data_IF_341462233237
#
_entry.id   IF_341462233237
#
_cell.length_a   1.000
_cell.length_b   1.000
_cell.length_c   1.000
_cell.angle_alpha   90.00
_cell.angle_beta   90.00
_cell.angle_gamma   90.00
#
_symmetry.space_group_name_H-M   'P 1'
#
loop_
_entity.id
_entity.type
_entity.pdbx_description
1 polymer ?
#
# COMPACT_ATOMS: atom_id res chain seq x y z
N UNK A 1 5.14 -16.00 17.46
CA UNK A 1 4.96 -15.22 18.39
C UNK A 1 6.33 -14.44 18.26
N UNK A 2 7.33 -14.52 17.57
CA UNK A 2 8.36 -13.98 17.22
C UNK A 2 8.23 -12.84 16.11
N UNK A 3 7.30 -13.15 14.94
CA UNK A 3 7.15 -12.44 14.21
C UNK A 3 6.05 -11.26 14.76
N UNK A 4 5.06 -11.55 15.30
CA UNK A 4 3.76 -10.82 16.05
C UNK A 4 4.81 -9.56 17.19
N UNK A 5 5.79 -9.99 18.27
CA UNK A 5 6.38 -9.09 18.65
C UNK A 5 6.93 -8.07 17.98
N UNK A 6 7.81 -8.28 16.87
CA UNK A 6 8.63 -8.08 15.65
C UNK A 6 7.62 -6.83 15.18
N UNK A 7 6.53 -7.46 14.79
CA UNK A 7 4.83 -6.30 14.54
C UNK A 7 4.56 -5.26 15.36
N UNK A 8 4.43 -5.73 16.34
CA UNK A 8 4.47 -4.75 17.29
C UNK A 8 5.33 -3.17 17.57
N UNK A 9 6.85 -3.90 17.48
CA UNK A 9 7.68 -2.88 17.92
C UNK A 9 7.89 -2.10 16.89
N UNK A 10 7.99 -2.75 15.39
CA UNK A 10 7.93 -2.06 14.10
C UNK A 10 6.25 -0.87 13.94
N UNK A 11 5.33 -1.10 14.36
CA UNK A 11 3.54 -0.50 14.04
C UNK A 11 3.72 0.52 15.20
N UNK A 12 4.62 0.59 16.15
CA UNK A 12 4.39 1.42 17.16
C UNK A 12 3.55 1.52 18.38
N UNK A 13 2.04 -0.09 18.24
CA UNK A 13 1.07 -0.66 19.22
C UNK A 13 1.34 -0.75 20.07
N UNK A 14 -0.07 -0.03 20.70
CA UNK A 14 -0.12 -1.34 22.04
C UNK A 14 -0.22 -2.79 22.29
N UNK A 15 0.10 -2.99 23.11
CA UNK A 15 -0.16 -4.63 22.74
C UNK A 15 -2.14 -4.89 22.97
N UNK A 16 -2.55 -4.08 23.82
CA UNK A 16 -3.89 -3.86 23.40
C UNK A 16 -4.96 -3.60 21.97
N UNK A 17 -4.05 -2.51 21.06
CA UNK A 17 -4.57 -2.34 19.92
C UNK A 17 -3.71 -3.49 19.05
N UNK A 18 -3.25 -4.20 19.48
CA UNK A 18 -3.06 -5.39 18.91
C UNK A 18 -3.57 -6.61 19.18
N UNK A 19 -4.14 -6.69 20.23
CA UNK A 19 -4.70 -7.94 20.29
C UNK A 19 -6.47 -7.83 19.70
N UNK A 20 -6.90 -6.05 20.36
CA UNK A 20 -8.01 -6.03 19.41
C UNK A 20 -7.90 -6.32 17.56
N UNK A 21 -7.38 -5.46 17.19
CA UNK A 21 -6.99 -6.20 15.57
C UNK A 21 -6.69 -7.49 15.24
N UNK A 22 -6.36 -8.09 16.07
CA UNK A 22 -5.94 -9.33 15.61
C UNK A 22 -7.45 -10.12 16.40
N UNK A 23 -8.13 -9.66 16.69
CA UNK A 23 -9.82 -10.24 17.35
C UNK A 23 -10.49 -9.92 15.97
N UNK A 24 -10.27 -8.46 15.50
CA UNK A 24 -10.90 -8.07 14.11
C UNK A 24 -10.75 -8.29 13.19
N UNK A 25 -9.81 -9.01 12.73
CA UNK A 25 -9.11 -9.87 11.75
C UNK A 25 -9.72 -11.33 11.67
N UNK A 26 -9.84 -11.96 12.79
CA UNK A 26 -10.45 -12.92 13.19
C UNK A 26 -12.17 -13.25 12.69
N UNK A 27 -12.75 -12.15 12.94
CA UNK A 27 -14.08 -11.72 13.06
C UNK A 27 -14.27 -11.66 11.71
N UNK A 28 -15.51 -12.95 10.95
CA UNK A 28 -15.72 -12.85 9.73
C UNK A 28 -14.40 -13.48 8.55
N UNK A 29 -13.26 -14.27 8.99
CA UNK A 29 -12.95 -14.61 7.94
C UNK A 29 -12.32 -16.07 8.41
N UNK A 30 -12.59 -16.69 9.72
CA UNK A 30 -12.82 -18.16 9.51
C UNK A 30 -11.25 -18.56 9.90
N UNK A 31 -10.47 -17.24 10.26
CA UNK A 31 -8.58 -17.56 10.66
C UNK A 31 -8.78 -18.14 11.84
N UNK A 32 -7.50 -19.13 11.45
CA UNK A 32 -6.96 -19.66 13.31
C UNK A 32 -5.76 -18.66 13.57
N UNK A 33 -5.53 -18.92 15.08
CA UNK A 33 -4.70 -17.46 15.73
C UNK A 33 -3.38 -17.78 14.97
N UNK A 34 -2.67 -19.16 14.18
CA UNK A 34 -1.66 -18.86 13.58
C UNK A 34 -1.76 -18.41 12.22
N UNK A 35 -2.47 -18.29 11.73
CA UNK A 35 -3.18 -17.40 10.40
C UNK A 35 -3.19 -15.83 10.31
N UNK A 36 -4.06 -15.89 11.76
CA UNK A 36 -3.65 -14.49 12.26
C UNK A 36 -2.19 -13.91 12.21
N UNK A 37 -1.38 -14.53 13.36
CA UNK A 37 0.16 -14.19 13.55
C UNK A 37 0.99 -14.08 12.04
N UNK A 38 0.33 -14.97 11.28
CA UNK A 38 1.18 -15.05 9.72
C UNK A 38 0.23 -13.76 8.71
N UNK A 39 -0.61 -13.11 9.34
CA UNK A 39 -1.17 -12.52 8.11
C UNK A 39 -0.39 -11.04 8.68
N UNK A 40 0.14 -10.86 9.95
CA UNK A 40 1.05 -10.16 10.15
C UNK A 40 2.27 -9.35 9.72
N UNK A 41 2.95 -10.71 8.57
CA UNK A 41 4.11 -10.52 7.85
C UNK A 41 3.75 -10.23 6.03
N UNK A 42 2.57 -9.86 5.82
CA UNK A 42 2.55 -8.74 5.04
C UNK A 42 2.36 -7.26 5.51
N UNK A 43 2.19 -6.99 5.95
CA UNK A 43 2.81 -5.50 6.36
C UNK A 43 4.09 -4.94 7.04
N UNK A 44 5.14 -6.14 7.49
CA UNK A 44 6.32 -6.18 7.59
C UNK A 44 6.83 -6.33 6.27
N UNK A 45 6.34 -7.12 5.31
CA UNK A 45 7.17 -7.17 4.22
C UNK A 45 7.18 -5.80 3.48
N UNK A 46 5.59 -4.94 3.10
CA UNK A 46 5.64 -4.36 2.76
C UNK A 46 6.41 -2.53 3.60
N UNK A 47 6.46 -2.88 5.00
CA UNK A 47 7.57 -1.78 5.55
C UNK A 47 9.14 -2.05 5.12
N UNK A 48 9.56 -3.29 4.83
CA UNK A 48 11.12 -3.71 4.91
C UNK A 48 11.33 -3.07 2.89
N UNK A 49 10.31 -3.73 1.82
CA UNK A 49 10.36 -3.00 0.41
C UNK A 49 10.66 -1.35 0.65
N UNK A 50 9.21 -0.43 1.15
CA UNK A 50 8.95 0.34 0.87
C UNK A 50 9.70 1.88 2.13
N UNK A 51 9.59 1.26 3.15
CA UNK A 51 10.33 2.40 3.65
C UNK A 51 11.80 1.91 4.30
N UNK A 52 12.28 1.15 4.57
CA UNK A 52 14.13 0.25 4.49
C UNK A 52 14.36 0.15 3.04
N UNK A 53 13.58 0.37 1.89
CA UNK A 53 14.23 -0.51 0.83
C UNK A 53 14.83 -1.40 0.54
N UNK A 54 14.56 -2.45 1.25
CA UNK A 54 15.40 -3.96 1.09
C UNK A 54 14.03 -4.41 -0.05
N UNK A 55 14.96 -4.29 -1.24
CA UNK A 55 14.01 -4.85 -2.89
C UNK A 55 13.87 -6.20 -2.66
N UNK A 56 14.92 -7.44 -2.19
CA UNK A 56 15.46 -8.53 -1.90
C UNK A 56 14.06 -9.53 -1.61
N UNK A 57 14.25 -8.84 -0.31
CA UNK A 57 12.96 -9.72 0.82
C UNK A 57 11.89 -8.69 0.89
N UNK A 58 11.45 -7.51 0.83
CA UNK A 58 10.39 -6.64 0.68
C UNK A 58 9.55 -6.99 -0.17
N UNK A 59 8.40 -6.63 0.16
CA UNK A 59 7.32 -6.34 -1.19
C UNK A 59 7.40 -5.23 -1.70
N UNK A 60 6.83 -5.08 -2.96
CA UNK A 60 6.56 -3.33 -3.16
C UNK A 60 5.25 -3.12 -3.84
N UNK A 61 4.60 -2.88 -3.14
CA UNK A 61 2.97 -2.94 -3.77
C UNK A 61 2.98 -1.56 -4.99
N UNK A 62 2.82 -2.34 -6.11
CA UNK A 62 2.04 -1.14 -7.65
C UNK A 62 1.53 -2.16 -8.05
N UNK A 63 0.78 -1.03 -9.08
CA UNK A 63 -0.01 -1.29 -10.12
C UNK A 63 0.84 -0.88 -11.71
N UNK A 64 0.10 -1.70 -12.18
CA UNK A 64 0.78 -2.05 -13.66
C UNK A 64 1.45 -0.93 -14.30
N UNK A 65 0.47 0.60 -14.26
CA UNK A 65 1.11 2.06 -14.17
C UNK A 65 2.87 2.67 -14.23
N UNK A 66 3.61 1.91 -12.79
CA UNK A 66 4.70 1.49 -12.60
C UNK A 66 5.48 1.50 -13.85
N UNK A 67 5.15 0.67 -14.48
CA UNK A 67 6.05 -0.05 -15.42
C UNK A 67 6.12 1.38 -16.97
N UNK A 68 5.19 2.42 -16.77
CA UNK A 68 5.09 3.44 -17.56
C UNK A 68 5.91 4.67 -17.03
N UNK A 69 6.44 4.68 -16.01
CA UNK A 69 6.73 5.74 -15.27
C UNK A 69 7.70 6.39 -15.61
N UNK A 70 8.54 6.69 -15.95
CA UNK A 70 9.60 7.09 -16.60
C UNK A 70 10.32 8.76 -15.65
N UNK A 71 9.64 9.51 -15.15
CA UNK A 71 10.14 10.72 -13.90
C UNK A 71 9.43 10.82 -12.75
N UNK A 72 9.73 11.50 -11.89
CA UNK A 72 9.53 11.83 -10.52
C UNK A 72 9.13 13.75 -10.17
N UNK A 73 7.78 13.96 -10.86
CA UNK A 73 7.75 15.34 -10.73
C UNK A 73 7.41 15.18 -8.95
N UNK A 74 7.35 16.78 -8.56
CA UNK A 74 7.08 17.20 -7.44
C UNK A 74 5.53 16.82 -7.46
N UNK A 75 4.64 17.23 -6.53
CA UNK A 75 2.89 16.17 -6.14
C UNK A 75 2.65 17.63 -6.90
N UNK A 76 2.95 18.91 -6.76
CA UNK A 76 2.37 20.09 -7.82
C UNK A 76 2.24 20.04 -9.14
N UNK A 77 3.15 19.71 -9.70
CA UNK A 77 3.83 19.51 -10.66
C UNK A 77 3.12 18.00 -11.54
N UNK A 78 3.17 17.06 -10.89
CA UNK A 78 1.89 15.99 -10.91
C UNK A 78 0.64 16.42 -11.35
N UNK A 79 -0.16 16.92 -10.03
CA UNK A 79 -1.44 17.49 -10.21
C UNK A 79 -1.63 18.46 -11.36
N UNK A 80 -0.69 19.37 -11.53
CA UNK A 80 -1.37 20.55 -12.59
C UNK A 80 -1.10 19.55 -14.00
N UNK A 81 0.00 18.67 -14.02
CA UNK A 81 0.10 17.68 -15.17
C UNK A 81 -1.29 16.98 -15.64
N UNK A 82 -1.85 16.31 -14.57
CA UNK A 82 -3.08 15.34 -14.61
C UNK A 82 -4.26 15.88 -15.30
N UNK A 83 -4.21 17.20 -14.50
CA UNK A 83 -5.80 18.05 -14.47
C UNK A 83 -5.65 18.64 -15.94
N UNK A 84 -4.24 19.18 -16.62
CA UNK A 84 -4.12 19.86 -17.74
C UNK A 84 -4.51 18.89 -18.92
N UNK A 85 -4.17 17.39 -18.80
CA UNK A 85 -4.21 16.44 -19.86
C UNK A 85 -5.57 15.76 -19.88
N UNK A 86 -6.64 16.10 -18.99
CA UNK A 86 -7.50 15.57 -18.68
C UNK A 86 -8.45 16.78 -19.39
N UNK A 87 -8.53 18.11 -19.17
CA UNK A 87 -8.66 19.06 -20.29
C UNK A 87 -8.71 18.98 -21.70
N UNK A 88 -7.46 18.56 -21.99
CA UNK A 88 -6.75 18.16 -23.30
C UNK A 88 -7.70 17.09 -24.16
N UNK A 89 -8.06 15.94 -23.34
CA UNK A 89 -8.74 14.78 -23.88
C UNK A 89 -10.08 14.96 -23.93
N UNK A 90 -10.28 15.69 -22.86
CA UNK A 90 -11.98 16.19 -22.73
C UNK A 90 -12.46 16.85 -23.58
N UNK A 91 -11.57 17.62 -24.53
CA UNK A 91 -11.95 18.93 -25.42
C UNK A 91 -11.78 17.92 -26.82
N UNK A 92 -10.74 17.17 -26.81
CA UNK A 92 -10.74 16.19 -28.10
C UNK A 92 -11.72 15.53 -28.27
N UNK A 93 -12.47 14.61 -27.25
CA UNK A 93 -13.28 13.91 -26.93
C UNK A 93 -14.87 14.77 -27.69
N UNK A 94 -14.81 15.44 -27.10
CA UNK A 94 -15.98 16.60 -27.56
C UNK A 94 -16.14 17.26 -29.33
N UNK A 95 -14.86 17.05 -29.80
CA UNK A 95 -14.64 17.27 -30.76
C UNK A 95 -15.01 16.46 -31.51
N UNK A 96 -15.13 15.30 -31.35
CA UNK A 96 -15.52 14.05 -32.20
C UNK A 96 -16.74 13.69 -32.38
N UNK A 97 -17.80 14.34 -31.26
CA UNK A 97 -19.23 14.72 -30.78
C UNK A 97 -20.43 15.35 -31.75
N UNK A 98 -19.37 16.99 -32.11
CA UNK A 98 -20.25 17.85 -32.62
C UNK A 98 -19.96 17.14 -34.43
#
# INVERSE_FOLDING_TARGET
MRNAAKFKQMSQMSWRSMITDGLAMRHGKELTWSQVVMAANTPMLLKAGLVEGNTDAGVLASGQVAGILDDLPSCAELIESVVRDAISHLQAASALVE
#
